data_IF_083550534144
#
_entry.id   IF_083550534144
#
_cell.length_a   1.000
_cell.length_b   1.000
_cell.length_c   1.000
_cell.angle_alpha   90.00
_cell.angle_beta   90.00
_cell.angle_gamma   90.00
#
_symmetry.space_group_name_H-M   'P 1'
#
loop_
_entity.id
_entity.type
_entity.pdbx_description
1 polymer ?
#
# COMPACT_ATOMS: atom_id res chain seq x y z
N UNK A 1 5.03 -38.43 51.64
CA UNK A 1 6.03 -38.94 50.59
C UNK A 1 5.60 -40.42 49.71
N UNK A 2 5.44 -40.33 48.34
CA UNK A 2 6.27 -39.63 47.71
C UNK A 2 5.92 -39.14 46.32
N UNK A 3 6.48 -38.22 45.51
CA UNK A 3 6.10 -37.47 44.25
C UNK A 3 6.05 -38.49 43.05
N UNK A 4 5.14 -37.87 42.20
CA UNK A 4 4.80 -38.50 40.90
C UNK A 4 6.09 -38.71 39.29
N UNK A 5 5.65 -39.45 38.34
CA UNK A 5 6.16 -39.27 37.35
C UNK A 5 5.79 -40.07 36.14
N UNK A 6 4.96 -39.49 34.90
CA UNK A 6 4.95 -40.08 33.79
C UNK A 6 4.57 -39.48 32.65
N UNK A 7 5.63 -37.97 32.11
CA UNK A 7 5.67 -37.19 31.05
C UNK A 7 6.67 -37.66 30.15
N UNK A 8 6.55 -39.10 29.24
CA UNK A 8 7.72 -38.97 28.56
C UNK A 8 7.34 -39.94 27.51
N UNK A 9 6.55 -39.10 26.13
CA UNK A 9 6.67 -39.98 24.62
C UNK A 9 6.11 -39.15 23.81
N UNK A 10 5.94 -38.08 24.10
CA UNK A 10 6.15 -36.64 22.92
C UNK A 10 7.22 -36.28 22.13
N UNK A 11 8.52 -36.55 22.61
CA UNK A 11 9.53 -36.00 22.27
C UNK A 11 10.35 -36.62 21.01
N UNK A 12 10.14 -37.67 20.21
CA UNK A 12 10.53 -38.36 19.06
C UNK A 12 10.28 -38.02 17.86
N UNK A 13 9.13 -37.63 17.52
CA UNK A 13 8.64 -37.05 16.24
C UNK A 13 9.16 -35.78 15.80
N UNK A 14 8.89 -35.20 17.48
CA UNK A 14 9.43 -33.51 17.08
C UNK A 14 10.93 -33.34 16.50
N UNK A 15 11.75 -34.07 17.23
CA UNK A 15 13.03 -34.12 16.70
C UNK A 15 13.34 -34.67 15.89
N UNK A 16 12.74 -35.17 14.74
CA UNK A 16 13.35 -35.70 13.25
C UNK A 16 12.40 -34.23 12.47
N UNK A 17 11.47 -33.75 12.88
CA UNK A 17 11.14 -33.03 11.99
C UNK A 17 12.05 -31.32 12.60
N UNK A 18 12.30 -31.36 13.60
CA UNK A 18 13.48 -30.10 13.50
C UNK A 18 14.64 -30.58 12.84
N UNK A 19 15.63 -31.52 12.91
CA UNK A 19 16.78 -32.23 12.91
C UNK A 19 16.42 -32.55 11.09
N UNK A 20 15.31 -32.14 10.15
CA UNK A 20 14.89 -32.04 9.18
C UNK A 20 14.73 -30.55 8.65
N UNK A 21 14.19 -30.00 9.38
CA UNK A 21 14.16 -28.53 9.39
C UNK A 21 15.65 -27.60 8.85
N UNK A 22 16.53 -28.16 10.24
CA UNK A 22 17.59 -27.64 10.20
C UNK A 22 18.95 -27.76 9.12
N UNK A 23 18.17 -29.38 8.39
CA UNK A 23 19.03 -30.12 7.36
C UNK A 23 18.81 -28.77 5.98
N UNK A 24 17.41 -28.98 5.67
CA UNK A 24 16.83 -27.79 5.33
C UNK A 24 17.22 -26.34 4.95
N UNK A 25 17.50 -25.61 6.25
CA UNK A 25 18.25 -24.30 6.02
C UNK A 25 19.50 -24.52 6.03
N UNK A 26 20.44 -25.20 6.21
CA UNK A 26 21.41 -25.41 5.57
C UNK A 26 21.81 -25.11 4.10
N UNK A 27 21.22 -25.85 3.89
CA UNK A 27 20.64 -26.74 2.35
C UNK A 27 20.90 -25.13 1.54
N UNK A 28 19.35 -24.55 1.85
CA UNK A 28 19.07 -23.08 1.54
C UNK A 28 20.55 -22.22 1.23
N UNK A 29 21.01 -22.26 2.98
CA UNK A 29 21.88 -21.13 3.29
C UNK A 29 23.70 -21.45 2.19
N UNK A 30 23.35 -22.34 1.64
CA UNK A 30 24.71 -23.28 1.07
C UNK A 30 24.33 -22.15 -0.43
N UNK A 31 22.83 -22.63 -0.98
CA UNK A 31 22.56 -22.46 -2.13
C UNK A 31 22.40 -20.51 -2.29
N UNK A 32 21.85 -20.07 -1.19
CA UNK A 32 22.50 -18.29 -1.22
C UNK A 32 23.41 -18.11 -1.74
N UNK A 33 24.27 -18.93 -0.51
CA UNK A 33 25.68 -18.16 -0.95
C UNK A 33 26.14 -18.45 -1.94
N UNK A 34 26.27 -19.32 -3.06
CA UNK A 34 26.75 -19.58 -4.23
C UNK A 34 25.71 -18.12 -5.16
N UNK A 35 24.75 -17.98 -4.77
CA UNK A 35 24.31 -17.34 -5.68
C UNK A 35 24.09 -16.02 -5.39
N UNK A 36 24.93 -15.42 -4.37
CA UNK A 36 25.24 -14.34 -4.13
C UNK A 36 23.71 -13.71 -3.15
N UNK A 37 23.00 -14.41 -3.04
CA UNK A 37 21.39 -14.43 -2.23
C UNK A 37 21.80 -13.73 -0.86
N UNK A 38 22.96 -13.55 -0.36
CA UNK A 38 23.16 -12.84 1.00
C UNK A 38 22.06 -11.88 1.36
N UNK A 39 21.29 -11.75 1.57
CA UNK A 39 20.03 -11.68 2.01
C UNK A 39 20.10 -11.01 3.22
N UNK A 40 21.02 -9.78 3.74
CA UNK A 40 20.95 -9.37 4.64
C UNK A 40 19.20 -9.02 5.15
N UNK A 41 18.72 -9.30 6.16
CA UNK A 41 17.42 -9.17 6.49
C UNK A 41 17.07 -7.47 6.42
N UNK A 42 17.93 -6.83 5.26
CA UNK A 42 17.11 -5.85 4.62
C UNK A 42 16.21 -6.38 3.60
N UNK A 43 14.56 -6.00 4.15
CA UNK A 43 14.10 -5.99 2.99
C UNK A 43 14.02 -5.23 1.74
N UNK A 44 13.84 -6.17 0.57
CA UNK A 44 14.90 -5.61 -0.91
C UNK A 44 14.51 -4.14 -0.61
N UNK A 45 15.00 -3.02 -0.55
CA UNK A 45 15.14 -1.83 -1.08
C UNK A 45 15.19 -1.71 -2.47
N UNK A 46 13.67 -2.14 -2.78
CA UNK A 46 12.52 -1.51 -4.26
C UNK A 46 13.40 0.06 -3.94
N UNK A 47 14.30 0.45 -4.55
CA UNK A 47 15.09 1.48 -4.05
C UNK A 47 14.05 2.47 -3.95
N UNK A 48 14.04 3.80 -2.81
CA UNK A 48 13.11 4.47 -2.21
C UNK A 48 13.27 5.97 -3.35
N UNK A 49 12.62 5.91 -4.29
CA UNK A 49 13.13 6.43 -5.07
C UNK A 49 11.86 8.11 -4.72
N UNK A 50 12.20 8.45 -4.48
CA UNK A 50 11.53 9.68 -3.76
C UNK A 50 10.58 10.11 -4.95
N UNK A 51 9.03 10.54 -4.65
CA UNK A 51 7.66 10.53 -5.96
C UNK A 51 8.19 12.10 -6.78
N UNK A 52 9.11 12.39 -7.27
CA UNK A 52 9.03 13.20 -8.34
C UNK A 52 7.38 13.72 -9.18
N UNK A 53 6.32 14.22 -8.63
CA UNK A 53 5.09 14.44 -8.79
C UNK A 53 4.70 15.17 -9.14
N UNK A 54 3.49 15.59 -10.13
CA UNK A 54 3.16 16.93 -10.67
C UNK A 54 1.64 17.06 -9.74
N UNK A 55 1.66 18.39 -9.39
CA UNK A 55 -0.48 18.41 -8.98
C UNK A 55 -1.11 19.19 -9.84
N UNK A 56 -1.89 18.88 -10.14
CA UNK A 56 -3.15 18.89 -10.87
C UNK A 56 -4.18 19.39 -10.23
N UNK A 57 -5.00 20.60 -10.86
CA UNK A 57 -6.23 20.48 -10.90
C UNK A 57 -7.27 19.79 -11.25
N UNK A 58 -8.61 18.83 -10.48
CA UNK A 58 -8.61 17.83 -10.93
C UNK A 58 -9.29 17.76 -12.32
N UNK A 59 -10.36 19.23 -12.39
CA UNK A 59 -10.73 19.39 -13.48
C UNK A 59 -10.06 19.22 -14.66
N UNK A 60 -8.71 19.70 -14.45
CA UNK A 60 -7.98 19.79 -15.69
C UNK A 60 -7.31 18.48 -16.05
N UNK A 61 -7.38 17.07 -15.25
CA UNK A 61 -7.40 16.02 -15.24
C UNK A 61 -8.65 14.99 -15.89
N UNK A 62 -10.02 15.19 -16.73
CA UNK A 62 -10.65 14.26 -16.85
C UNK A 62 -10.22 12.98 -17.60
N UNK A 63 -10.54 12.25 -17.21
CA UNK A 63 -10.65 11.09 -17.67
C UNK A 63 -12.36 10.39 -17.31
N UNK A 64 -12.49 9.39 -18.02
CA UNK A 64 -13.34 7.71 -17.59
C UNK A 64 -13.29 7.55 -16.43
N UNK A 65 -14.04 7.05 -15.04
CA UNK A 65 -13.87 6.61 -13.79
C UNK A 65 -14.97 5.25 -13.77
N UNK A 66 -13.60 4.59 -13.73
CA UNK A 66 -14.37 2.76 -13.05
C UNK A 66 -13.90 2.20 -12.18
N UNK A 67 -14.37 1.30 -11.56
CA UNK A 67 -13.80 0.48 -10.09
C UNK A 67 -13.40 -1.00 -10.59
N UNK A 68 -12.13 -0.75 -10.78
CA UNK A 68 -11.21 -2.54 -11.05
C UNK A 68 -9.93 -2.68 -10.88
N UNK A 69 -10.16 -2.74 -9.45
CA UNK A 69 -9.03 -2.86 -8.79
C UNK A 69 -8.50 -4.59 -8.91
N UNK A 70 -7.28 -4.21 -9.60
CA UNK A 70 -6.35 -5.75 -9.77
C UNK A 70 -4.89 -5.93 -9.18
N UNK A 71 -4.58 -6.98 -8.12
CA UNK A 71 -3.63 -6.84 -7.65
C UNK A 71 -2.19 -7.44 -8.47
N UNK A 72 -2.77 -8.04 -9.89
CA UNK A 72 -1.73 -9.17 -10.76
C UNK A 72 -1.21 -8.09 -11.78
N UNK A 73 -1.63 -7.19 -12.14
CA UNK A 73 -1.12 -6.28 -13.20
C UNK A 73 -0.31 -5.24 -12.32
N UNK A 74 -0.62 -3.77 -13.49
CA UNK A 74 -0.67 -2.11 -13.20
C UNK A 74 -1.47 -1.56 -11.74
N UNK A 75 -0.92 -0.89 -11.19
CA UNK A 75 -1.89 0.12 -10.04
C UNK A 75 -3.45 0.31 -10.68
N UNK A 76 -4.65 -0.30 -10.77
CA UNK A 76 -5.89 0.00 -11.29
C UNK A 76 -6.88 1.24 -10.10
N UNK A 77 -7.75 1.75 -10.46
CA UNK A 77 -8.60 2.36 -10.45
C UNK A 77 -9.29 1.70 -9.20
N UNK A 78 -9.31 2.14 -8.19
CA UNK A 78 -9.94 1.61 -6.46
C UNK A 78 -8.73 1.35 -5.77
N UNK A 79 -7.32 1.10 -5.79
CA UNK A 79 -6.76 0.73 -5.20
C UNK A 79 -5.92 1.82 -4.21
N UNK A 80 -5.40 1.74 -3.38
CA UNK A 80 -5.16 2.61 -2.44
C UNK A 80 -3.06 2.30 -2.53
N UNK A 81 -2.34 3.05 -2.85
CA UNK A 81 -0.47 2.84 -2.81
C UNK A 81 0.14 4.22 -2.22
N UNK A 82 1.05 4.24 -2.02
CA UNK A 82 1.81 4.52 -1.43
C UNK A 82 3.20 5.75 -2.22
N UNK A 83 3.50 6.83 -1.91
CA UNK A 83 3.89 7.27 -2.59
C UNK A 83 5.39 7.95 -1.51
N UNK A 84 6.40 8.05 -1.72
CA UNK A 84 7.71 8.06 -0.34
C UNK A 84 7.78 10.00 -1.55
N UNK A 85 7.33 11.12 -0.92
CA UNK A 85 7.34 12.17 -0.82
C UNK A 85 8.62 13.12 0.57
N UNK A 86 9.61 13.64 0.01
CA UNK A 86 10.40 14.90 0.51
C UNK A 86 9.73 15.67 1.19
N UNK A 87 9.44 15.97 2.10
CA UNK A 87 9.21 17.06 2.69
C UNK A 87 10.33 18.32 2.96
N UNK A 88 9.96 19.63 2.60
CA UNK A 88 10.84 21.01 2.14
C UNK A 88 11.97 20.76 3.83
N UNK A 89 12.86 20.03 4.03
CA UNK A 89 13.71 20.29 4.81
C UNK A 89 12.94 18.99 5.52
N UNK A 90 12.54 18.18 5.73
CA UNK A 90 11.83 17.15 6.27
C UNK A 90 12.45 16.08 5.84
N UNK A 91 12.35 14.88 6.72
CA UNK A 91 12.52 13.72 6.66
C UNK A 91 11.51 12.90 5.67
N UNK A 92 11.61 12.40 4.37
CA UNK A 92 11.24 12.07 3.51
C UNK A 92 9.43 11.00 4.08
N UNK A 93 8.64 11.46 3.79
CA UNK A 93 6.99 10.03 4.19
C UNK A 93 6.48 10.00 3.60
N UNK A 94 5.74 8.55 3.82
CA UNK A 94 4.92 7.85 3.02
C UNK A 94 3.40 8.80 3.01
N UNK A 95 3.22 9.11 1.84
CA UNK A 95 1.71 9.23 1.72
C UNK A 95 0.62 8.76 0.29
N UNK A 96 -0.46 7.99 1.22
CA UNK A 96 -1.27 7.11 0.54
C UNK A 96 -2.31 8.43 -0.56
N UNK A 97 -2.45 7.39 -1.62
CA UNK A 97 -3.16 7.84 -2.51
C UNK A 97 -4.12 6.97 -3.18
N UNK A 98 -5.36 7.10 -3.42
CA UNK A 98 -6.40 6.70 -4.50
C UNK A 98 -6.43 6.59 -5.66
N UNK A 99 -6.08 5.33 -6.67
CA UNK A 99 -5.72 5.05 -7.68
C UNK A 99 -7.32 5.43 -8.40
N UNK A 100 -7.24 6.58 -9.44
CA UNK A 100 -8.32 7.05 -10.04
C UNK A 100 -8.76 6.95 -11.58
N UNK A 101 -6.98 6.90 -12.15
CA UNK A 101 -6.70 6.49 -13.97
C UNK A 101 -5.32 6.18 -14.19
N UNK A 102 -4.72 6.34 -15.02
CA UNK A 102 -3.42 6.22 -15.76
C UNK A 102 -3.68 7.65 -16.14
N UNK A 103 -1.73 7.77 -16.70
CA UNK A 103 -1.19 8.57 -17.96
C UNK A 103 -0.71 7.94 -18.43
N UNK A 104 0.58 8.19 -19.16
CA UNK A 104 1.23 7.51 -20.28
C UNK A 104 2.13 6.67 -19.15
N UNK A 105 2.87 6.73 -18.44
CA UNK A 105 4.27 6.33 -17.71
C UNK A 105 3.56 6.57 -16.03
N UNK A 106 2.48 6.94 -16.00
CA UNK A 106 2.46 7.64 -14.55
C UNK A 106 0.58 6.98 -14.19
N UNK A 107 0.65 7.15 -12.83
CA UNK A 107 -0.46 7.10 -12.35
C UNK A 107 -1.62 8.39 -11.86
N UNK A 108 -2.41 8.40 -12.06
CA UNK A 108 -3.18 9.64 -11.44
C UNK A 108 -3.90 8.90 -9.90
N UNK A 109 -4.00 9.58 -8.96
CA UNK A 109 -3.97 9.60 -7.53
C UNK A 109 -4.54 10.27 -6.78
N UNK A 110 -5.36 10.21 -6.16
CA UNK A 110 -5.95 11.62 -5.08
C UNK A 110 -5.42 11.35 -3.19
N UNK A 111 -4.85 12.36 -3.02
CA UNK A 111 -4.52 12.13 -1.85
C UNK A 111 -5.41 11.85 -0.29
N UNK A 112 -4.83 11.06 0.25
CA UNK A 112 -5.57 10.58 1.38
C UNK A 112 -4.73 11.11 2.77
N UNK A 113 -5.52 11.60 3.35
CA UNK A 113 -5.27 12.17 4.64
C UNK A 113 -5.90 12.15 6.04
N UNK A 114 -5.42 11.57 7.23
CA UNK A 114 -5.99 10.92 8.71
C UNK A 114 -6.10 11.96 9.23
N UNK A 115 -6.06 13.46 8.81
CA UNK A 115 -5.98 14.89 9.40
C UNK A 115 -7.67 15.17 9.87
N UNK A 116 -8.04 15.77 10.77
CA UNK A 116 -9.53 15.66 10.94
C UNK A 116 -10.02 16.61 11.06
N UNK A 117 -8.69 18.12 10.85
CA UNK A 117 -9.12 19.01 10.36
C UNK A 117 -10.21 19.46 8.81
N UNK A 118 -9.78 18.29 7.99
CA UNK A 118 -10.30 17.82 6.56
C UNK A 118 -12.00 17.59 6.43
N UNK A 119 -12.48 17.35 7.87
CA UNK A 119 -14.09 17.56 8.37
C UNK A 119 -14.99 18.39 7.34
N UNK A 120 -14.54 19.53 7.59
CA UNK A 120 -15.54 21.48 7.65
C UNK A 120 -14.51 21.72 6.47
N UNK A 121 -13.52 20.90 5.68
CA UNK A 121 -13.13 21.70 4.28
C UNK A 121 -13.52 21.24 2.97
N UNK A 122 -14.06 22.23 2.20
CA UNK A 122 -14.21 21.90 1.02
C UNK A 122 -13.59 21.26 0.07
N UNK A 123 -13.73 20.29 -0.78
CA UNK A 123 -13.19 19.18 -1.47
C UNK A 123 -11.94 18.88 -0.68
N UNK A 124 -12.78 18.65 0.33
CA UNK A 124 -12.08 16.72 1.08
C UNK A 124 -13.94 16.02 1.12
N UNK A 125 -13.43 14.85 1.08
CA UNK A 125 -14.41 13.88 1.66
C UNK A 125 -14.24 12.53 2.17
N UNK A 126 -14.69 12.36 3.56
CA UNK A 126 -14.69 11.60 4.30
C UNK A 126 -14.92 10.34 4.04
N UNK A 127 -13.73 9.19 3.29
CA UNK A 127 -13.53 7.80 3.05
C UNK A 127 -13.79 7.05 4.16
N UNK A 128 -13.72 7.19 5.19
CA UNK A 128 -13.66 6.58 6.88
C UNK A 128 -12.72 6.06 7.22
N UNK A 129 -12.78 4.82 8.06
CA UNK A 129 -11.36 3.96 8.00
C UNK A 129 -11.27 2.46 7.11
N UNK A 130 -9.97 2.45 6.86
CA UNK A 130 -9.67 1.84 6.14
C UNK A 130 -7.97 0.99 6.33
N UNK A 131 -7.55 0.17 5.02
CA UNK A 131 -5.97 -0.79 4.97
C UNK A 131 -4.97 0.67 4.55
N UNK A 132 -5.62 1.88 4.21
CA UNK A 132 -4.83 3.03 4.05
C UNK A 132 -4.27 3.85 5.14
N UNK A 133 -4.97 3.54 6.44
CA UNK A 133 -4.14 3.82 7.57
C UNK A 133 -4.12 2.59 8.35
N UNK A 134 -2.81 2.65 8.69
CA UNK A 134 -2.79 1.42 9.85
C UNK A 134 -2.72 1.70 11.09
N UNK A 135 -3.58 2.74 11.77
CA UNK A 135 -3.82 3.06 12.69
C UNK A 135 -5.14 2.58 13.02
N UNK A 136 -5.76 2.87 11.80
CA UNK A 136 -7.36 2.50 11.84
C UNK A 136 -8.32 3.70 12.29
N UNK A 137 -7.70 5.45 11.66
CA UNK A 137 -8.25 6.59 11.92
C UNK A 137 -9.50 6.33 10.72
N UNK A 138 -10.14 7.30 10.84
CA UNK A 138 -11.00 8.14 9.56
C UNK A 138 -9.92 8.58 8.87
N UNK A 139 -10.45 8.81 7.74
CA UNK A 139 -9.71 9.50 6.90
C UNK A 139 -10.38 10.29 5.51
N UNK A 140 -9.58 11.44 5.06
CA UNK A 140 -10.18 12.12 4.44
C UNK A 140 -9.66 11.99 3.04
N UNK A 141 -10.42 11.93 1.53
CA UNK A 141 -9.78 12.23 0.45
C UNK A 141 -10.06 13.56 0.12
N UNK A 142 -8.99 14.43 -0.66
CA UNK A 142 -8.60 15.60 -1.49
C UNK A 142 -9.30 14.97 -2.86
N UNK A 143 -10.05 15.62 -3.17
CA UNK A 143 -10.73 15.39 -4.37
C UNK A 143 -10.59 16.90 -5.77
N UNK A 144 -10.06 17.80 -4.54
CA UNK A 144 -10.12 19.17 -5.55
C UNK A 144 -8.51 19.23 -6.56
N UNK A 145 -7.32 17.80 -6.14
CA UNK A 145 -6.34 17.98 -6.38
C UNK A 145 -5.88 16.23 -6.92
N UNK A 146 -5.33 15.93 -8.34
CA UNK A 146 -5.14 15.27 -9.04
C UNK A 146 -3.34 15.37 -8.85
N UNK A 147 -3.27 14.06 -8.09
CA UNK A 147 -1.08 13.65 -8.02
C UNK A 147 -1.00 12.93 -9.15
N UNK A 148 -0.47 13.24 -10.38
CA UNK A 148 0.12 12.31 -11.36
C UNK A 148 1.49 11.78 -10.88
N UNK A 149 1.83 10.56 -10.95
CA UNK A 149 3.28 10.17 -9.99
C UNK A 149 3.59 9.07 -11.20
N UNK A 150 5.00 8.83 -11.42
CA UNK A 150 5.13 7.55 -12.04
C UNK A 150 4.88 6.30 -11.50
N UNK A 151 4.88 5.26 -12.24
CA UNK A 151 4.38 4.15 -11.64
C UNK A 151 5.59 3.26 -10.86
N UNK A 152 6.84 3.74 -11.75
CA UNK A 152 7.92 2.89 -10.19
C UNK A 152 8.21 3.82 -9.25
N UNK A 153 7.71 5.09 -8.61
CA UNK A 153 7.75 5.30 -7.49
C UNK A 153 6.68 4.87 -6.79
N UNK A 154 5.68 4.05 -6.64
CA UNK A 154 4.75 3.90 -6.09
C UNK A 154 5.10 2.66 -5.18
N UNK A 155 4.89 1.99 -4.26
CA UNK A 155 3.97 0.73 -3.43
C UNK A 155 2.96 0.42 -3.64
N UNK A 156 3.00 -0.53 -3.79
CA UNK A 156 1.61 -1.68 -2.95
C UNK A 156 1.28 -2.51 -2.14
N UNK A 157 0.46 -2.29 -1.09
CA UNK A 157 0.12 -2.48 -0.19
C UNK A 157 -1.04 -3.56 0.06
N UNK A 158 -1.66 -4.20 -0.92
CA UNK A 158 -2.72 -4.64 -1.05
C UNK A 158 -3.95 -3.92 -0.39
N UNK A 159 -4.23 -2.72 -0.44
CA UNK A 159 -5.32 -1.29 -0.18
C UNK A 159 -6.19 -1.29 -0.98
N UNK A 160 -7.35 -1.85 -0.78
CA UNK A 160 -8.52 -1.39 -2.28
C UNK A 160 -9.42 -0.52 -1.28
N UNK A 161 -10.33 0.07 -1.80
CA UNK A 161 -11.18 1.13 -1.30
C UNK A 161 -12.44 0.32 -1.60
N UNK A 162 -13.34 -0.12 -0.77
CA UNK A 162 -14.35 -0.88 -1.23
C UNK A 162 -15.42 -0.39 -1.80
N UNK A 163 -15.44 -1.14 -2.62
CA UNK A 163 -16.94 -0.18 -4.11
C UNK A 163 -17.78 0.38 -4.05
N UNK A 164 -18.58 0.54 -2.92
CA UNK A 164 -19.65 1.58 -2.11
C UNK A 164 -19.00 2.78 -2.27
N UNK A 165 -17.74 2.86 -1.89
CA UNK A 165 -17.12 3.93 -1.39
C UNK A 165 -16.18 4.88 -2.36
N UNK A 166 -16.18 3.99 -3.08
CA UNK A 166 -15.75 4.47 -4.80
C UNK A 166 -16.20 4.92 -5.85
N UNK A 167 -17.50 4.32 -5.83
CA UNK A 167 -19.07 4.85 -6.32
C UNK A 167 -19.13 5.84 -5.90
N UNK A 168 -19.03 6.80 -4.62
CA UNK A 168 -19.76 7.61 -4.03
C UNK A 168 -18.40 8.77 -4.47
N UNK A 169 -16.88 8.36 -4.53
CA UNK A 169 -15.96 9.33 -4.82
C UNK A 169 -16.13 9.60 -6.14
N UNK A 170 -16.44 8.48 -7.13
CA UNK A 170 -16.38 8.67 -8.47
C UNK A 170 -17.64 9.83 -8.99
N UNK A 171 -18.77 9.35 -8.23
CA UNK A 171 -19.82 10.18 -8.54
C UNK A 171 -19.85 11.86 -8.06
N UNK A 172 -19.01 12.13 -6.75
CA UNK A 172 -18.23 12.97 -6.61
C UNK A 172 -17.79 13.67 -7.82
N UNK A 173 -16.61 12.68 -8.39
CA UNK A 173 -16.19 14.01 -9.57
C UNK A 173 -16.64 13.57 -10.25
N UNK A 174 -17.80 13.03 -10.76
CA UNK A 174 -18.41 13.55 -12.41
C UNK A 174 -19.16 14.46 -12.18
N UNK A 175 -19.84 14.77 -10.91
CA UNK A 175 -20.92 16.24 -11.09
C UNK A 175 -20.20 17.71 -10.83
N UNK A 176 -19.12 16.99 -9.75
CA UNK A 176 -18.13 18.64 -9.62
C UNK A 176 -16.70 19.29 -10.53
N UNK A 177 -16.69 17.91 -11.15
CA UNK A 177 -15.03 17.96 -11.90
C UNK A 177 -15.47 17.43 -13.84
N UNK A 178 -16.39 17.29 -13.06
CA UNK A 178 -17.00 16.66 -15.13
C UNK A 178 -15.99 15.15 -15.85
N UNK A 179 -15.70 15.00 -14.86
CA UNK A 179 -15.07 13.32 -14.58
C UNK A 179 -16.06 12.24 -15.57
N UNK A 180 -16.01 10.81 -16.10
CA UNK A 180 -17.01 10.21 -16.86
C UNK A 180 -17.07 9.00 -17.63
#
# INVERSE_FOLDING_TARGET
MITGFLRRLTSFARRRREARRARLDAGLARIGNRLGLRQEADGGTAERVEAVCDIHPTASMVRNIYYAPDMDGHAEPGEVVWIRLAGDGVEARDRAILVVGHGMETILGLPISPNTDHKDEEGWLDIGSGSWDSSGAPCWLCLDKVIEVPELAIRREGAIVPRRRFERIANKLRSDYGWG
#
